data_IF_566548681835
#
_entry.id   IF_566548681835
#
_cell.length_a   1.000
_cell.length_b   1.000
_cell.length_c   1.000
_cell.angle_alpha   90.00
_cell.angle_beta   90.00
_cell.angle_gamma   90.00
#
_symmetry.space_group_name_H-M   'P 1'
#
loop_
_entity.id
_entity.type
_entity.pdbx_description
1 polymer ?
#
# COMPACT_ATOMS: atom_id res chain seq x y z
N UNK A 1 -6.46 -27.54 -14.81
CA UNK A 1 -5.97 -26.40 -13.85
C UNK A 1 -4.60 -25.46 -14.42
N UNK A 2 -5.19 -24.32 -14.92
CA UNK A 2 -3.93 -23.34 -15.81
C UNK A 2 -3.11 -23.58 -14.50
N UNK A 3 -1.81 -23.40 -14.64
CA UNK A 3 -0.64 -22.97 -13.57
C UNK A 3 -1.00 -21.57 -13.13
N UNK A 4 -1.01 -21.68 -11.44
CA UNK A 4 -0.98 -20.15 -11.10
C UNK A 4 0.05 -19.09 -11.70
N UNK A 5 -0.33 -18.24 -12.62
CA UNK A 5 0.95 -17.23 -12.93
C UNK A 5 1.15 -16.61 -11.90
N UNK A 6 2.55 -16.35 -11.60
CA UNK A 6 3.04 -15.43 -10.61
C UNK A 6 2.86 -14.03 -11.06
N UNK A 7 2.17 -13.10 -10.14
CA UNK A 7 1.81 -11.61 -10.77
C UNK A 7 3.48 -11.10 -11.17
N UNK A 8 4.69 -11.47 -10.78
CA UNK A 8 6.06 -10.97 -11.52
C UNK A 8 7.05 -11.71 -11.93
N UNK A 9 7.35 -11.67 -12.55
CA UNK A 9 9.15 -12.44 -12.79
C UNK A 9 10.07 -11.87 -13.12
N UNK A 10 11.12 -12.48 -13.17
CA UNK A 10 12.35 -11.42 -13.62
C UNK A 10 12.68 -12.06 -15.13
N UNK A 11 13.15 -11.10 -15.30
CA UNK A 11 13.53 -11.96 -17.33
C UNK A 11 15.32 -11.26 -17.34
N UNK A 12 16.17 -11.89 -17.97
CA UNK A 12 16.84 -12.20 -18.27
C UNK A 12 17.96 -11.00 -18.45
N UNK A 13 17.41 -10.12 -19.08
CA UNK A 13 18.37 -8.45 -18.89
C UNK A 13 17.82 -7.83 -17.79
N UNK A 14 17.51 -8.23 -16.99
CA UNK A 14 17.56 -7.63 -15.38
C UNK A 14 15.83 -7.05 -15.22
N UNK A 15 15.01 -6.92 -15.90
CA UNK A 15 13.40 -5.95 -15.58
C UNK A 15 12.55 -7.36 -15.79
N UNK A 16 11.61 -6.70 -14.90
CA UNK A 16 10.70 -7.53 -13.76
C UNK A 16 9.50 -7.48 -15.00
N UNK A 17 9.43 -8.43 -15.33
CA UNK A 17 7.86 -8.75 -16.08
C UNK A 17 6.75 -8.29 -15.24
N UNK A 18 5.61 -7.45 -15.63
CA UNK A 18 4.30 -7.55 -15.14
C UNK A 18 3.14 -8.57 -15.43
N UNK A 19 2.67 -9.56 -14.99
CA UNK A 19 1.86 -10.48 -15.62
C UNK A 19 0.07 -10.77 -14.44
N UNK A 20 0.05 -9.42 -13.68
CA UNK A 20 -0.80 -9.25 -13.21
C UNK A 20 -2.49 -9.56 -14.41
N UNK A 21 -3.48 -9.92 -13.90
CA UNK A 21 -4.45 -9.75 -14.92
C UNK A 21 -5.43 -8.71 -14.56
N UNK A 22 -6.49 -8.24 -15.24
CA UNK A 22 -7.37 -7.51 -15.32
C UNK A 22 -7.86 -7.31 -13.93
N UNK A 23 -8.41 -8.22 -13.44
CA UNK A 23 -9.25 -8.00 -12.46
C UNK A 23 -8.11 -7.59 -11.06
N UNK A 24 -6.55 -8.52 -11.02
CA UNK A 24 -5.58 -7.94 -9.95
C UNK A 24 -5.52 -6.41 -10.30
N UNK A 25 -5.01 -6.07 -11.32
CA UNK A 25 -5.04 -4.27 -11.69
C UNK A 25 -5.92 -3.85 -11.39
N UNK A 26 -7.74 -3.81 -11.62
CA UNK A 26 -8.55 -3.40 -10.96
C UNK A 26 -8.94 -3.16 -10.20
N UNK A 27 -8.19 -4.29 -9.12
CA UNK A 27 -8.42 -4.44 -7.43
C UNK A 27 -7.76 -3.34 -6.88
N UNK A 28 -6.18 -3.83 -7.58
CA UNK A 28 -4.84 -2.64 -7.00
C UNK A 28 -5.35 -1.60 -6.72
N UNK A 29 -5.34 -1.03 -8.11
CA UNK A 29 -6.38 0.18 -8.78
C UNK A 29 -6.80 1.04 -7.72
N UNK A 30 -8.25 0.18 -7.98
CA UNK A 30 -8.85 0.93 -6.66
C UNK A 30 -9.30 1.38 -5.21
N UNK A 31 -8.41 -0.41 -4.31
CA UNK A 31 -7.69 0.16 -3.40
C UNK A 31 -6.51 1.11 -3.17
N UNK A 32 -5.78 1.56 -4.14
CA UNK A 32 -4.84 2.73 -4.05
C UNK A 32 -5.46 3.69 -3.90
N UNK A 33 -6.37 3.90 -5.20
CA UNK A 33 -7.45 5.00 -5.11
C UNK A 33 -8.03 5.51 -3.81
N UNK A 34 -9.12 4.33 -3.31
CA UNK A 34 -9.76 4.71 -1.78
C UNK A 34 -8.81 4.95 -1.25
N UNK A 35 -7.49 4.35 -0.97
CA UNK A 35 -6.98 4.77 0.46
C UNK A 35 -6.30 5.94 0.22
N UNK A 36 -5.75 6.30 -1.11
CA UNK A 36 -5.51 7.43 -1.21
C UNK A 36 -6.23 8.88 -1.23
N UNK A 37 -7.74 8.45 -1.27
CA UNK A 37 -8.95 9.69 -0.87
C UNK A 37 -9.05 9.46 0.88
N UNK A 38 -8.54 8.57 1.45
CA UNK A 38 -8.62 8.44 2.72
C UNK A 38 -7.38 8.93 3.38
N UNK A 39 -6.35 8.66 3.20
CA UNK A 39 -5.14 9.67 3.49
C UNK A 39 -5.14 11.07 3.05
N UNK A 40 -5.74 11.66 2.05
CA UNK A 40 -5.55 12.61 1.85
C UNK A 40 -6.94 13.57 3.09
N UNK A 41 -8.02 12.79 3.06
CA UNK A 41 -9.24 13.02 3.94
C UNK A 41 -8.78 13.09 5.48
N UNK A 42 -7.34 12.58 5.94
CA UNK A 42 -6.75 13.16 6.96
C UNK A 42 -7.33 11.98 7.95
N UNK A 43 -7.87 10.74 7.72
CA UNK A 43 -8.53 9.72 8.38
C UNK A 43 -7.87 9.47 9.20
N UNK A 44 -8.22 8.98 10.74
CA UNK A 44 -7.21 8.45 11.80
C UNK A 44 -6.67 7.02 11.42
N UNK A 45 -6.87 6.20 10.42
CA UNK A 45 -6.59 5.17 9.96
C UNK A 45 -5.61 5.31 9.48
N UNK A 46 -5.09 6.58 8.96
CA UNK A 46 -3.82 6.76 7.90
C UNK A 46 -2.80 7.38 9.20
N UNK A 47 -2.86 7.17 10.71
CA UNK A 47 -1.90 7.82 11.53
C UNK A 47 -0.82 6.95 11.54
N UNK A 48 -0.63 5.66 11.01
CA UNK A 48 0.21 4.34 11.26
C UNK A 48 1.21 4.75 10.13
N UNK A 49 1.00 5.87 9.02
CA UNK A 49 1.60 5.91 7.69
C UNK A 49 2.66 7.42 8.50
N UNK A 50 2.23 7.95 9.49
CA UNK A 50 2.68 9.20 10.39
C UNK A 50 2.29 8.86 11.92
N UNK A 51 2.73 8.31 12.61
CA UNK A 51 2.42 8.40 13.83
C UNK A 51 2.40 9.57 14.72
N UNK A 52 1.16 10.28 15.12
CA UNK A 52 1.40 11.14 16.11
C UNK A 52 2.67 11.27 17.12
N UNK A 53 3.16 12.77 17.08
CA UNK A 53 4.42 12.47 18.84
C UNK A 53 3.56 12.67 19.72
N UNK A 54 2.22 13.02 19.75
CA UNK A 54 1.77 13.03 21.36
C UNK A 54 0.50 12.70 21.12
N UNK A 55 -0.24 12.02 21.99
CA UNK A 55 -1.14 11.17 22.10
C UNK A 55 -3.10 12.13 21.89
N UNK A 56 -2.43 13.74 22.49
CA UNK A 56 -3.65 14.32 22.99
C UNK A 56 -3.82 14.77 21.64
N UNK A 57 -5.22 15.00 21.19
CA UNK A 57 -5.52 15.70 19.73
C UNK A 57 -4.98 17.30 19.71
N UNK A 58 -4.80 17.66 21.01
CA UNK A 58 -4.91 19.32 20.66
C UNK A 58 -3.54 19.34 20.65
N UNK A 59 -2.77 18.79 21.57
CA UNK A 59 -1.35 19.00 21.57
C UNK A 59 -0.76 18.65 20.45
N UNK A 60 -1.26 17.11 19.54
CA UNK A 60 -0.88 16.93 18.21
C UNK A 60 -0.71 18.21 17.07
N UNK A 61 -1.91 18.52 17.02
CA UNK A 61 -2.47 19.74 16.65
C UNK A 61 -1.56 20.85 16.60
N UNK A 62 -1.28 21.32 17.81
CA UNK A 62 -0.28 22.65 18.04
C UNK A 62 0.98 22.59 17.62
N UNK A 63 1.69 20.50 17.51
CA UNK A 63 2.90 20.42 17.34
C UNK A 63 2.97 20.57 15.82
N UNK A 64 1.93 20.32 15.00
CA UNK A 64 1.41 20.37 13.33
C UNK A 64 1.46 21.29 12.57
N UNK A 65 0.85 22.80 13.60
CA UNK A 65 0.86 24.21 13.36
C UNK A 65 2.14 24.76 13.50
N UNK A 66 3.05 23.95 14.74
CA UNK A 66 4.30 24.63 14.93
C UNK A 66 5.46 24.20 13.52
N UNK A 67 4.94 23.07 12.86
CA UNK A 67 6.02 22.24 11.79
C UNK A 67 5.30 22.61 10.80
N UNK A 68 5.79 23.83 10.63
CA UNK A 68 4.85 24.36 9.04
C UNK A 68 4.95 23.63 7.66
N UNK A 69 5.82 22.34 7.89
CA UNK A 69 6.43 21.74 6.49
C UNK A 69 6.58 20.10 6.83
N UNK A 70 6.29 19.18 7.82
CA UNK A 70 6.21 18.51 8.31
C UNK A 70 5.47 17.02 7.78
N UNK A 71 3.98 17.36 7.75
CA UNK A 71 2.60 16.31 8.00
C UNK A 71 2.00 16.70 6.74
N UNK A 72 2.13 17.88 6.27
CA UNK A 72 1.56 18.04 5.06
C UNK A 72 2.20 17.24 3.57
N UNK A 73 3.88 17.27 3.96
CA UNK A 73 4.61 16.83 3.23
C UNK A 73 4.74 15.76 3.06
N UNK A 74 4.94 14.75 4.24
CA UNK A 74 4.61 13.39 4.28
C UNK A 74 2.99 12.59 3.70
N UNK A 75 1.75 14.01 3.74
CA UNK A 75 0.06 13.19 3.19
C UNK A 75 0.63 13.20 1.84
N UNK A 76 1.05 14.70 1.44
CA UNK A 76 1.08 15.13 0.01
C UNK A 76 1.74 14.02 -1.03
N UNK A 77 3.29 13.71 0.03
CA UNK A 77 4.32 12.94 -0.84
C UNK A 77 3.24 11.32 -0.78
N UNK A 78 2.28 10.97 0.18
CA UNK A 78 1.54 9.84 0.48
C UNK A 78 0.63 9.58 -0.97
N UNK A 79 -0.23 10.62 -1.53
CA UNK A 79 -0.89 10.68 -2.17
C UNK A 79 -0.42 10.57 -3.66
N UNK A 80 0.86 11.78 -3.88
CA UNK A 80 1.75 11.59 -4.99
C UNK A 80 1.51 9.81 -5.21
N UNK A 81 2.62 9.28 -3.98
CA UNK A 81 2.50 7.79 -4.02
C UNK A 81 1.76 6.95 -4.78
N UNK A 82 0.76 6.68 -4.15
CA UNK A 82 -0.36 5.57 -4.21
C UNK A 82 -0.95 6.13 -6.02
N UNK A 83 -1.10 7.38 -6.82
CA UNK A 83 -1.58 7.66 -8.24
C UNK A 83 -0.42 7.39 -8.61
N UNK A 84 1.38 7.81 -8.50
CA UNK A 84 2.35 6.77 -9.77
C UNK A 84 2.26 5.50 -9.49
N UNK A 85 2.12 4.47 -8.33
CA UNK A 85 1.66 3.39 -7.98
C UNK A 85 0.26 2.56 -9.45
N UNK A 86 -0.41 3.47 -8.91
CA UNK A 86 -1.40 3.24 -9.85
C UNK A 86 -1.03 3.48 -10.94
N UNK A 87 -0.74 4.39 -11.37
CA UNK A 87 -0.56 4.43 -12.97
C UNK A 87 0.71 3.11 -13.47
N UNK A 88 1.39 2.85 -12.61
CA UNK A 88 2.28 1.90 -13.05
C UNK A 88 1.33 0.54 -12.85
N UNK A 89 0.82 0.08 -11.81
CA UNK A 89 0.13 -0.92 -11.93
C UNK A 89 -0.70 -1.10 -13.12
N UNK A 90 -1.79 -0.27 -13.43
CA UNK A 90 -2.18 -0.11 -14.67
C UNK A 90 -1.82 -0.61 -16.09
N UNK A 91 -0.72 0.77 -16.49
CA UNK A 91 0.33 0.36 -17.88
C UNK A 91 1.54 -0.03 -18.10
N UNK A 92 2.00 -0.50 -16.72
CA UNK A 92 3.81 -1.18 -17.10
C UNK A 92 3.11 -2.67 -17.47
N UNK A 93 4.35 -3.09 -18.52
CA UNK A 93 4.08 -4.51 -18.93
C UNK A 93 5.60 -4.90 -18.28
N UNK A 94 6.46 -4.22 -18.17
CA UNK A 94 7.60 -4.52 -17.56
C UNK A 94 8.43 -3.40 -16.34
N UNK A 95 8.71 -3.49 -15.65
CA UNK A 95 9.57 -2.83 -14.34
C UNK A 95 11.05 -2.49 -14.55
N UNK A 96 11.58 -1.52 -14.81
CA UNK A 96 13.18 -1.29 -14.06
C UNK A 96 13.13 -0.85 -12.86
N UNK A 97 14.43 -1.20 -12.47
CA UNK A 97 14.76 -0.64 -10.69
C UNK A 97 14.19 0.01 -10.08
N UNK A 98 13.86 1.57 -10.25
CA UNK A 98 13.45 2.81 -10.41
C UNK A 98 11.70 2.44 -9.94
N UNK A 99 11.27 2.09 -11.09
CA UNK A 99 9.60 1.54 -10.93
C UNK A 99 9.50 0.16 -10.19
N UNK A 100 10.06 -0.50 -9.67
CA UNK A 100 10.28 -1.54 -8.81
C UNK A 100 10.31 -1.03 -7.80
N UNK A 101 10.92 -0.55 -7.14
CA UNK A 101 11.90 0.51 -5.83
C UNK A 101 9.85 1.14 -5.39
N UNK A 102 9.04 1.89 -6.80
CA UNK A 102 8.30 2.91 -6.66
C UNK A 102 7.06 2.05 -6.23
N UNK A 103 7.17 0.91 -6.71
CA UNK A 103 5.75 -0.11 -6.53
C UNK A 103 6.07 -0.83 -5.37
N UNK A 104 7.41 -0.89 -4.71
CA UNK A 104 7.35 -1.55 -3.35
C UNK A 104 7.03 -0.69 -2.48
N UNK A 105 7.76 0.44 -2.63
CA UNK A 105 6.70 1.69 -1.58
C UNK A 105 5.56 2.12 -1.59
N UNK A 106 4.57 1.94 -2.56
CA UNK A 106 3.32 1.97 -2.83
C UNK A 106 2.63 0.49 -2.06
N UNK A 107 2.68 -0.49 -2.44
CA UNK A 107 2.54 -1.71 -1.94
C UNK A 107 2.71 -1.80 -0.31
N UNK A 108 3.95 -1.24 0.36
CA UNK A 108 3.97 -1.18 1.75
C UNK A 108 3.31 -0.34 2.13
N UNK A 109 3.22 1.26 1.64
CA UNK A 109 2.25 1.88 2.44
C UNK A 109 0.61 1.44 2.16
N UNK A 110 0.44 0.81 1.21
CA UNK A 110 -0.99 0.82 1.32
C UNK A 110 -1.44 -0.79 1.85
N UNK A 111 -0.92 -1.60 2.23
CA UNK A 111 -0.58 -2.70 3.20
C UNK A 111 -0.63 -1.76 5.02
N UNK A 112 0.27 -1.34 4.80
CA UNK A 112 0.50 -0.41 6.27
C UNK A 112 -0.91 0.08 6.49
N UNK A 113 -1.55 0.98 6.37
CA UNK A 113 -3.08 1.50 6.12
C UNK A 113 -4.31 0.42 6.28
N UNK A 114 -4.05 -0.48 5.18
CA UNK A 114 -5.00 -1.41 5.39
C UNK A 114 -4.71 -2.47 6.67
N UNK A 115 -3.73 -2.30 7.26
CA UNK A 115 -3.43 -3.55 8.55
C UNK A 115 -3.87 -2.28 9.89
N UNK A 116 -4.01 -1.07 9.38
CA UNK A 116 -4.17 -0.09 10.68
C UNK A 116 -5.77 -0.44 10.82
N UNK A 117 -6.55 -0.51 9.41
CA UNK A 117 -8.09 -0.65 9.58
C UNK A 117 -8.24 -1.40 10.16
N UNK A 118 -8.01 -2.78 9.89
CA UNK A 118 -8.77 -4.08 10.37
C UNK A 118 -7.69 -4.28 11.52
N UNK A 119 -6.98 -3.73 12.58
CA UNK A 119 -6.41 -4.03 13.51
C UNK A 119 -5.32 -5.25 13.25
N UNK A 120 -4.19 -5.14 12.29
CA UNK A 120 -3.68 -6.26 12.14
C UNK A 120 -2.76 -6.40 13.08
N UNK A 121 -2.10 -7.75 14.31
CA UNK A 121 -1.74 -7.54 14.94
C UNK A 121 0.13 -7.90 14.40
N UNK A 122 0.70 -8.08 15.59
CA UNK A 122 2.15 -8.43 15.67
C UNK A 122 2.59 -9.80 14.77
N UNK A 123 1.39 -10.97 14.96
CA UNK A 123 1.77 -12.12 14.31
C UNK A 123 1.16 -12.08 12.94
N UNK A 124 0.46 -10.86 12.14
CA UNK A 124 -0.41 -10.67 11.21
C UNK A 124 -1.83 -11.56 10.77
N UNK A 125 -2.23 -11.32 12.00
CA UNK A 125 -3.78 -11.66 12.72
C UNK A 125 -4.42 -10.26 12.94
N UNK A 126 -5.56 -10.71 12.47
CA UNK A 126 -6.50 -9.78 13.11
C UNK A 126 -7.62 -10.03 14.24
N UNK A 127 -7.53 -8.94 14.87
CA UNK A 127 -8.23 -9.06 16.20
C UNK A 127 -9.66 -9.15 16.92
N UNK A 128 -10.33 -8.73 15.69
CA UNK A 128 -12.15 -8.91 15.62
C UNK A 128 -12.29 -10.34 14.47
N UNK A 129 -11.75 -11.18 14.79
CA UNK A 129 -12.34 -12.00 12.65
C UNK A 129 -13.71 -12.51 13.06
N UNK A 130 -15.02 -11.73 13.77
CA UNK A 130 -16.25 -12.12 13.65
C UNK A 130 -17.13 -10.41 12.71
N UNK A 131 -16.14 -9.12 12.90
CA UNK A 131 -16.11 -8.38 12.03
C UNK A 131 -16.29 -8.50 10.56
N UNK A 132 -17.53 -8.69 9.77
CA UNK A 132 -17.14 -8.77 8.33
C UNK A 132 -16.21 -7.62 7.60
N UNK A 133 -16.74 -6.46 8.27
CA UNK A 133 -16.17 -5.29 7.05
C UNK A 133 -14.63 -5.68 7.68
N UNK A 134 -13.73 -5.80 8.88
CA UNK A 134 -12.70 -5.95 8.97
C UNK A 134 -11.94 -7.05 8.26
N UNK A 135 -12.99 -8.15 8.19
CA UNK A 135 -12.65 -9.45 7.51
C UNK A 135 -12.64 -9.25 6.03
N UNK A 136 -13.20 -8.12 5.11
CA UNK A 136 -13.25 -7.69 4.12
C UNK A 136 -11.75 -7.06 3.78
N UNK A 137 -11.20 -6.06 4.74
CA UNK A 137 -10.36 -5.44 4.58
C UNK A 137 -9.58 -6.11 4.83
N UNK A 138 -9.15 -6.93 5.56
CA UNK A 138 -8.29 -7.89 5.41
C UNK A 138 -8.23 -8.71 4.71
N UNK A 139 -8.95 -9.29 3.86
CA UNK A 139 -8.79 -10.27 2.46
C UNK A 139 -7.97 -8.98 1.45
N UNK A 140 -8.15 -7.63 1.39
CA UNK A 140 -7.14 -6.60 0.66
C UNK A 140 -5.86 -6.36 1.53
N UNK A 141 -5.75 -6.93 2.31
CA UNK A 141 -4.10 -6.43 3.25
C UNK A 141 -3.67 -7.68 2.89
N UNK A 142 -4.55 -9.16 2.96
CA UNK A 142 -3.88 -10.18 2.41
C UNK A 142 -3.29 -10.09 1.14
N UNK A 143 -4.44 -9.93 0.19
CA UNK A 143 -3.80 -9.91 -1.19
C UNK A 143 -2.92 -8.59 -1.27
N UNK A 144 -2.71 -7.31 -1.28
CA UNK A 144 -1.23 -6.80 -1.13
C UNK A 144 -0.53 -7.30 -0.46
N UNK A 145 -0.63 -7.67 0.44
CA UNK A 145 0.56 -8.75 0.82
C UNK A 145 1.29 -9.65 -0.10
N UNK A 146 0.27 -10.16 -1.17
CA UNK A 146 0.86 -11.32 -1.58
C UNK A 146 1.36 -10.87 -2.88
N UNK A 147 0.96 -9.71 -3.48
CA UNK A 147 1.34 -8.70 -4.44
C UNK A 147 2.75 -8.45 -4.20
N UNK A 148 2.99 -7.82 -3.22
CA UNK A 148 4.18 -7.47 -2.96
C UNK A 148 5.29 -8.32 -2.86
N UNK A 149 5.26 -10.02 -1.97
CA UNK A 149 5.95 -10.96 -2.08
C UNK A 149 6.10 -11.43 -2.99
N UNK A 150 5.25 -11.81 -3.62
CA UNK A 150 5.58 -11.88 -5.52
C UNK A 150 6.81 -11.08 -6.30
N UNK A 151 6.69 -9.92 -6.36
CA UNK A 151 7.67 -8.90 -6.51
C UNK A 151 9.16 -8.93 -5.96
N UNK A 152 9.05 -9.40 -4.40
CA UNK A 152 10.31 -9.15 -3.99
C UNK A 152 10.98 -10.93 -4.24
N UNK A 153 10.10 -11.91 -4.51
CA UNK A 153 10.56 -13.29 -4.86
C UNK A 153 10.90 -13.30 -6.09
N UNK A 154 10.51 -12.29 -7.17
CA UNK A 154 10.67 -12.01 -8.60
C UNK A 154 12.43 -11.20 -8.83
N UNK A 155 12.81 -10.22 -7.67
CA UNK A 155 14.05 -9.77 -7.16
C UNK A 155 14.64 -10.74 -6.82
N UNK A 156 14.62 -11.41 -6.24
CA UNK A 156 15.50 -12.16 -5.55
C UNK A 156 15.68 -13.33 -6.37
N UNK A 157 14.97 -13.90 -7.49
CA UNK A 157 15.22 -15.05 -8.44
C UNK A 157 16.78 -14.43 -9.67
#
# INVERSE_FOLDING_TARGET
MSPLRLPFKRRRDGLILVQLDDHQRGALSQLLDQVGTLVAGGHESSWRLSPPTFSDPADQAEYQLGMSGGYTDSTEATVTLFADTEKLVVNSKTLDAPEVDLLLAGLNKLRLVLGTICEVDEEGGISDPDDESKLTIFSYYQFATAIMASLLDAIAS
#
